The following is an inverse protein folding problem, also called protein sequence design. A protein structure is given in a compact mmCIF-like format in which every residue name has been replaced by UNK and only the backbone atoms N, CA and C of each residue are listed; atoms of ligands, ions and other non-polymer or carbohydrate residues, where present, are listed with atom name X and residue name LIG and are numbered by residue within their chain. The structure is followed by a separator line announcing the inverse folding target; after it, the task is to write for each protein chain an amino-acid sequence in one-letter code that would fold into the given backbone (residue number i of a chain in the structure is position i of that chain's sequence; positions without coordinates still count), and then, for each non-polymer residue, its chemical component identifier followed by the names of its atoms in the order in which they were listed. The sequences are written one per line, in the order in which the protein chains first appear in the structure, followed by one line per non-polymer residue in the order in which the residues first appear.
data_IF_128900482700
#
_entry.id   IF_128900482700
#
_cell.length_a   1.000
_cell.length_b   1.000
_cell.length_c   1.000
_cell.angle_alpha   90.00
_cell.angle_beta   90.00
_cell.angle_gamma   90.00
#
_symmetry.space_group_name_H-M   'P 1'
#
loop_
_entity.id
_entity.type
_entity.pdbx_description
1 polymer ?
#
# COMPACT_ATOMS: atom_id res chain seq x y z
N UNK A 1 -4.57 17.99 -0.85
CA UNK A 1 -3.64 16.86 -1.28
C UNK A 1 -3.01 17.02 -2.86
N UNK A 2 -1.30 16.97 -2.33
CA UNK A 2 -0.75 17.20 -3.08
C UNK A 2 -0.13 16.17 -4.41
N UNK A 3 0.63 16.12 -5.16
CA UNK A 3 0.50 14.85 -6.39
C UNK A 3 1.40 13.90 -5.78
N UNK A 4 2.35 14.28 -4.73
CA UNK A 4 3.15 12.94 -4.24
C UNK A 4 2.22 12.80 -3.32
N UNK A 5 1.19 13.15 -2.32
CA UNK A 5 0.21 12.41 -1.46
C UNK A 5 -0.26 11.69 -2.49
N UNK A 6 -1.05 12.00 -3.59
CA UNK A 6 -2.19 11.23 -4.26
C UNK A 6 -1.52 10.19 -4.99
N UNK A 7 -0.39 9.93 -5.23
CA UNK A 7 0.96 8.74 -5.82
C UNK A 7 1.02 8.22 -4.63
N UNK A 8 1.32 8.62 -3.65
CA UNK A 8 1.28 7.54 -2.29
C UNK A 8 0.42 6.69 -2.09
N UNK A 9 -0.95 7.78 -2.34
CA UNK A 9 -2.43 6.69 -2.03
C UNK A 9 -2.28 5.59 -2.89
N UNK A 10 -2.14 5.85 -4.02
CA UNK A 10 -2.43 4.59 -5.64
C UNK A 10 -1.46 3.64 -5.08
N UNK A 11 -0.19 3.92 -4.62
CA UNK A 11 1.31 3.20 -4.98
C UNK A 11 0.66 2.09 -3.21
N UNK A 12 0.39 2.79 -2.60
CA UNK A 12 -0.14 1.70 -1.00
C UNK A 12 -1.70 1.27 -1.50
N UNK A 13 -2.22 1.15 -2.56
CA UNK A 13 -3.39 0.77 -3.09
C UNK A 13 -2.90 -0.86 -3.72
N UNK A 14 -2.09 -0.44 -4.76
CA UNK A 14 -1.54 -1.24 -5.60
C UNK A 14 -0.81 -2.56 -3.88
N UNK A 15 0.19 -1.84 -3.57
CA UNK A 15 0.84 -2.98 -2.27
C UNK A 15 0.01 -3.79 -1.68
N UNK A 16 -1.59 -3.18 -1.20
CA UNK A 16 -2.37 -3.88 -0.91
C UNK A 16 -2.90 -5.10 -1.07
N UNK A 17 -3.32 -4.50 -2.36
CA UNK A 17 -3.91 -5.23 -3.31
C UNK A 17 -2.48 -6.68 -3.62
N UNK A 18 -1.65 -6.77 -4.03
CA UNK A 18 -1.03 -7.51 -3.94
C UNK A 18 -0.42 -8.30 -2.42
N UNK A 19 -0.96 -7.69 -1.33
CA UNK A 19 -0.64 -8.52 -0.42
C UNK A 19 -2.01 -10.00 -0.50
N UNK A 20 -3.29 -9.18 -0.75
CA UNK A 20 -4.70 -9.82 -1.21
C UNK A 20 -4.46 -10.86 -2.16
N UNK A 21 -3.58 -10.56 -2.85
CA UNK A 21 -3.48 -11.45 -4.31
C UNK A 21 -4.60 -11.27 -5.34
N UNK A 22 -4.91 -9.98 -5.52
CA UNK A 22 -5.26 -9.51 -6.65
C UNK A 22 -4.79 -9.02 -7.97
N UNK A 23 -5.54 -9.43 -8.84
CA UNK A 23 -4.53 -9.11 -10.11
C UNK A 23 -3.74 -8.66 -10.35
N UNK A 24 -2.62 -9.13 -10.91
CA UNK A 24 -1.16 -7.86 -11.22
C UNK A 24 -1.12 -7.09 -12.22
N UNK A 25 -2.25 -7.20 -13.19
CA UNK A 25 -2.24 -6.18 -14.34
C UNK A 25 -3.51 -5.25 -13.83
N UNK A 26 -3.89 -5.16 -12.72
CA UNK A 26 -4.27 -3.75 -11.89
C UNK A 26 -3.62 -3.17 -10.96
N UNK A 27 -2.76 -3.79 -10.59
CA UNK A 27 -1.73 -3.14 -9.72
C UNK A 27 -0.49 -2.64 -10.31
N UNK A 28 0.01 -3.11 -11.50
CA UNK A 28 0.78 -2.72 -12.89
C UNK A 28 0.06 -1.24 -12.87
N UNK A 29 -1.47 -1.38 -13.21
CA UNK A 29 -2.19 0.37 -13.73
C UNK A 29 -2.11 0.92 -12.77
N UNK A 30 -2.35 0.41 -11.44
CA UNK A 30 -2.38 2.47 -10.08
C UNK A 30 -0.38 2.53 -10.01
N UNK A 31 0.25 1.36 -10.59
CA UNK A 31 1.08 1.48 -10.21
C UNK A 31 1.55 3.04 -11.26
N UNK A 32 1.12 2.19 -12.37
CA UNK A 32 2.10 3.52 -13.44
C UNK A 32 1.54 4.40 -13.54
N UNK A 33 0.02 4.48 -13.16
CA UNK A 33 -0.53 5.79 -12.72
C UNK A 33 0.05 6.85 -11.68
N UNK A 34 0.46 6.17 -10.91
CA UNK A 34 1.18 6.76 -9.46
C UNK A 34 2.76 7.12 -9.67
N UNK A 35 3.13 6.31 -10.88
CA UNK A 35 4.60 6.95 -10.71
C UNK A 35 4.30 8.23 -12.13
N UNK A 36 3.52 8.31 -12.98
CA UNK A 36 3.29 9.58 -14.19
C UNK A 36 2.60 11.00 -12.83
N UNK A 37 1.67 10.88 -11.92
CA UNK A 37 1.12 11.64 -11.05
C UNK A 37 2.60 12.01 -10.26
N UNK A 38 3.20 11.34 -9.81
CA UNK A 38 4.49 11.84 -9.34
C UNK A 38 5.25 12.82 -9.41
N UNK A 39 5.37 12.78 -10.89
CA UNK A 39 6.59 13.59 -11.49
C UNK A 39 5.99 14.37 -12.28
N UNK A 40 3.93 14.53 -12.26
CA UNK A 40 3.52 15.46 -13.27
C UNK A 40 3.71 16.96 -12.60
N UNK A 41 3.98 17.71 -13.41
CA UNK A 41 4.50 19.23 -13.44
C UNK A 41 3.03 19.84 -12.20
N UNK A 42 1.85 19.45 -13.12
CA UNK A 42 0.90 20.11 -12.63
C UNK A 42 -0.04 20.02 -11.37
N UNK A 43 -0.18 20.57 -10.75
CA UNK A 43 -0.60 20.06 -9.17
C UNK A 43 -2.37 19.19 -9.97
N UNK A 44 -2.54 17.88 -9.77
CA UNK A 44 -4.20 17.00 -9.84
C UNK A 44 -5.35 18.15 -9.60
N UNK A 45 -5.19 18.54 -8.72
CA UNK A 45 -6.43 19.64 -8.05
C UNK A 45 -6.73 20.74 -8.94
N UNK A 46 -5.32 21.42 -9.72
CA UNK A 46 -5.72 22.48 -10.00
C UNK A 46 -6.33 21.71 -11.41
N UNK A 47 -5.62 20.67 -12.39
CA UNK A 47 -6.49 20.15 -13.49
C UNK A 47 -7.72 19.64 -13.49
N UNK A 48 -8.25 19.23 -12.38
CA UNK A 48 -9.27 18.81 -12.02
C UNK A 48 -10.28 20.03 -11.56
N UNK A 49 -10.45 21.26 -11.38
CA UNK A 49 -11.15 22.08 -11.07
C UNK A 49 -11.13 22.79 -12.41
N UNK A 50 -10.13 22.88 -13.81
CA UNK A 50 -10.34 23.30 -14.76
C UNK A 50 -10.95 22.86 -15.76
N UNK A 51 -10.32 21.87 -15.08
CA UNK A 51 -10.72 21.06 -16.83
C UNK A 51 -11.50 19.12 -16.29
N UNK A 52 -11.95 19.16 -14.98
CA UNK A 52 -12.54 17.97 -14.66
C UNK A 52 -11.54 16.32 -15.03
N UNK A 53 -12.59 15.92 -15.09
CA UNK A 53 -12.25 14.74 -15.18
C UNK A 53 -11.48 13.93 -16.87
N UNK A 54 -11.80 14.88 -18.14
CA UNK A 54 -10.91 15.19 -19.22
C UNK A 54 -9.71 15.22 -18.93
N UNK A 55 -9.17 16.58 -18.40
CA UNK A 55 -8.05 17.07 -17.87
C UNK A 55 -6.93 15.94 -17.58
N UNK A 56 -7.49 15.29 -16.47
CA UNK A 56 -7.10 14.07 -15.80
C UNK A 56 -6.47 13.09 -16.40
N UNK A 57 -7.50 12.90 -17.33
CA UNK A 57 -6.91 11.19 -18.28
C UNK A 57 -5.63 11.37 -19.61
N UNK A 58 -5.68 13.41 -19.16
CA UNK A 58 -4.36 13.53 -20.37
C UNK A 58 -2.75 12.71 -19.60
N UNK A 59 -2.85 12.54 -18.23
CA UNK A 59 -2.14 11.91 -17.40
C UNK A 59 -1.92 10.37 -18.15
N UNK A 60 -0.47 9.98 -18.75
CA UNK A 60 -0.25 8.98 -19.19
C UNK A 60 -0.38 7.86 -18.28
N UNK A 61 -1.34 6.86 -18.60
CA UNK A 61 -2.12 5.78 -17.47
C UNK A 61 -2.69 5.89 -16.79
N UNK A 62 -3.49 7.60 -16.72
CA UNK A 62 -4.79 7.46 -15.93
C UNK A 62 -5.98 7.39 -16.71
N UNK A 63 -6.65 6.38 -16.79
CA UNK A 63 -7.85 6.64 -17.81
C UNK A 63 -9.32 6.88 -16.78
N UNK A 64 -10.22 6.79 -17.24
CA UNK A 64 -11.48 7.02 -16.50
C UNK A 64 -11.59 6.59 -14.99
N UNK A 65 -11.32 5.62 -14.82
CA UNK A 65 -11.58 4.84 -13.49
C UNK A 65 -10.64 5.46 -12.70
N UNK A 66 -9.45 5.54 -12.87
CA UNK A 66 -8.37 6.24 -12.04
C UNK A 66 -8.93 7.38 -12.12
N UNK A 67 -9.12 8.57 -13.13
CA UNK A 67 -9.18 9.91 -13.16
C UNK A 67 -10.50 9.87 -11.61
N UNK A 68 -11.33 9.57 -11.83
CA UNK A 68 -12.70 9.28 -10.92
C UNK A 68 -12.46 9.24 -9.39
N UNK A 69 -11.31 8.32 -9.34
CA UNK A 69 -10.87 8.20 -7.87
C UNK A 69 -9.66 9.11 -7.35
N UNK A 70 -9.44 9.50 -8.31
CA UNK A 70 -8.46 11.35 -8.20
C UNK A 70 -9.33 12.23 -7.23
N UNK A 71 -10.45 12.30 -7.98
CA UNK A 71 -11.45 13.41 -7.83
C UNK A 71 -12.10 12.91 -6.53
N UNK A 72 -12.33 12.02 -6.58
CA UNK A 72 -13.32 11.15 -5.27
C UNK A 72 -12.22 11.87 -3.76
N UNK A 73 -10.70 11.46 -4.59
CA UNK A 73 -9.55 11.47 -3.24
C UNK A 73 -9.11 13.05 -3.21
N UNK A 74 -9.41 14.22 -4.03
CA UNK A 74 -9.49 15.76 -3.67
C UNK A 74 -10.73 16.18 -3.15
N UNK A 75 -11.76 15.61 -3.32
CA UNK A 75 -13.03 15.92 -2.65
C UNK A 75 -13.17 15.57 -1.30
N UNK A 76 -13.01 13.79 -1.16
CA UNK A 76 -13.14 13.75 0.24
C UNK A 76 -12.27 13.12 1.45
N UNK A 77 -10.75 12.84 0.57
CA UNK A 77 -10.00 12.69 0.92
C UNK A 77 -9.64 10.82 1.27
N UNK A 78 -10.80 10.35 0.23
CA UNK A 78 -10.50 9.05 0.46
C UNK A 78 -11.50 8.27 -1.08
N UNK A 79 -11.14 7.32 -1.10
CA UNK A 79 -12.32 6.91 -2.36
C UNK A 79 -12.59 5.30 -1.90
N UNK A 80 -13.78 4.72 -2.54
CA UNK A 80 -15.21 3.85 -2.04
C UNK A 80 -13.83 2.63 -2.22
N UNK A 81 -12.92 2.40 -3.12
CA UNK A 81 -12.12 1.14 -3.30
C UNK A 81 -11.00 1.14 -2.30
N UNK A 82 -10.19 2.51 -1.99
CA UNK A 82 -9.73 2.29 -0.70
C UNK A 82 -10.30 2.14 0.48
N UNK A 83 -11.54 2.21 0.66
CA UNK A 83 -12.35 2.14 2.58
C UNK A 83 -12.78 0.38 2.17
N UNK A 84 -12.98 -0.26 0.76
CA UNK A 84 -13.50 -1.49 0.81
C UNK A 84 -12.15 -2.63 0.83
N UNK A 85 -11.33 -1.98 0.19
CA UNK A 85 -9.85 -2.72 0.45
C UNK A 85 -9.36 -2.74 2.08
N UNK A 86 -9.07 -1.47 2.50
CA UNK A 86 -8.65 -1.10 3.88
C UNK A 86 -9.55 -2.06 5.06
N UNK A 87 -11.05 -2.02 4.62
CA UNK A 87 -11.88 -2.99 5.78
C UNK A 87 -11.18 -4.51 5.80
N UNK A 88 -10.78 -5.29 4.58
CA UNK A 88 -10.17 -6.46 4.75
C UNK A 88 -9.23 -6.42 5.23
N UNK A 89 -7.88 -5.53 4.64
CA UNK A 89 -6.51 -5.49 4.93
C UNK A 89 -6.35 -4.15 5.34
N UNK A 90 -6.30 -4.10 6.37
CA UNK A 90 -5.65 -2.37 7.33
C UNK A 90 -4.30 -2.10 6.63
N UNK A 91 -4.36 -1.03 6.42
CA UNK A 91 -3.27 -0.11 6.13
C UNK A 91 -2.06 -0.56 7.03
N UNK A 92 -2.13 -0.50 8.02
CA UNK A 92 -1.17 -0.79 9.50
C UNK A 92 -0.52 -1.99 8.20
N UNK A 93 -1.11 -3.27 7.67
CA UNK A 93 -0.17 -4.22 7.01
C UNK A 93 1.11 -4.00 6.27
N UNK A 94 1.16 -2.71 5.53
CA UNK A 94 2.38 -2.10 4.82
C UNK A 94 3.57 -1.83 5.64
N UNK A 95 3.28 -1.25 6.83
CA UNK A 95 4.37 -1.42 8.21
C UNK A 95 4.99 -2.61 8.25
N UNK A 96 4.60 -3.70 7.79
CA UNK A 96 5.35 -4.86 8.15
C UNK A 96 6.62 -4.58 6.86
N UNK A 97 6.16 -4.61 5.50
CA UNK A 97 6.66 -4.69 4.72
C UNK A 97 8.02 -3.44 4.51
N UNK A 98 8.02 -2.09 5.68
CA UNK A 98 9.01 -1.79 5.73
C UNK A 98 10.34 -2.26 6.66
N UNK A 99 9.81 -3.93 7.02
CA UNK A 99 10.96 -4.31 7.93
C UNK A 99 12.24 -5.49 6.99
N UNK A 100 12.58 -5.08 6.90
CA UNK A 100 14.02 -6.42 6.20
C UNK A 100 13.73 -7.71 5.95
N UNK A 101 13.17 -8.22 4.51
CA UNK A 101 12.47 -9.65 4.52
C UNK A 101 11.57 -9.80 4.50
N UNK A 102 10.64 -8.69 4.68
CA UNK A 102 9.05 -9.05 4.47
C UNK A 102 9.00 -8.39 3.55
N UNK A 103 8.23 -8.96 1.99
CA UNK A 103 7.95 -8.99 0.94
C UNK A 103 6.33 -8.97 1.46
N UNK A 104 5.77 -9.01 0.09
CA UNK A 104 4.04 -8.57 0.43
C UNK A 104 3.61 -10.09 0.50
N UNK A 105 4.15 -11.36 -0.19
CA UNK A 105 4.08 -12.79 0.44
C UNK A 105 4.23 -13.11 1.69
N UNK A 106 5.29 -13.01 2.45
CA UNK A 106 4.90 -12.80 3.90
C UNK A 106 4.22 -11.99 4.15
N UNK A 107 4.17 -10.39 4.09
CA UNK A 107 3.23 -9.88 4.89
C UNK A 107 1.48 -10.60 4.50
N UNK A 108 1.20 -11.01 3.47
CA UNK A 108 -0.15 -11.62 3.41
C UNK A 108 -0.50 -13.29 4.50
N UNK A 109 1.40 -13.78 4.53
CA UNK A 109 1.10 -14.82 5.47
C UNK A 109 0.81 -14.73 6.45
N UNK A 110 1.52 -13.37 7.15
CA UNK A 110 1.38 -13.23 8.35
C UNK A 110 0.23 -12.61 8.68
N UNK A 111 -0.26 -11.69 7.72
CA UNK A 111 -1.92 -11.09 8.14
C UNK A 111 -3.19 -12.69 7.76
N UNK A 112 -2.93 -13.08 6.62
CA UNK A 112 -3.83 -13.92 6.66
C UNK A 112 -4.09 -15.47 7.58
N UNK A 113 -2.67 -16.03 8.52
CA UNK A 113 -2.65 -17.25 8.49
C UNK A 113 -2.59 -16.60 10.07
N UNK A 114 -2.00 -15.38 10.58
CA UNK A 114 -1.30 -15.75 12.02
C UNK A 114 -2.06 -13.84 12.51
N UNK A 115 -3.01 -13.66 12.12
CA UNK A 115 -4.05 -12.16 11.85
C UNK A 115 -2.71 -10.98 12.45
N UNK A 116 -1.57 -11.04 11.86
CA UNK A 116 -0.59 -9.85 12.57
C UNK A 116 -0.82 -8.91 11.55
N UNK A 117 -1.23 -7.74 11.77
CA UNK A 117 -2.05 -6.70 11.15
C UNK A 117 -1.24 -5.26 10.94
N UNK A 118 -0.10 -4.96 12.04
CA UNK A 118 0.57 -3.85 12.72
C UNK A 118 1.99 -4.60 13.20
N UNK A 119 2.82 -3.56 13.52
CA UNK A 119 4.24 -3.34 13.80
C UNK A 119 4.07 -4.06 15.51
N UNK A 120 3.09 -3.75 15.82
CA UNK A 120 2.39 -4.13 17.37
C UNK A 120 2.38 -5.54 17.71
N UNK A 121 1.60 -5.82 16.41
CA UNK A 121 0.61 -7.08 16.30
C UNK A 121 2.42 -8.25 16.19
N UNK A 122 3.13 -7.71 15.36
CA UNK A 122 4.39 -8.59 14.84
C UNK A 122 5.09 -9.08 15.94
N UNK A 123 5.56 -7.27 16.78
CA UNK A 123 6.60 -7.71 17.91
C UNK A 123 5.94 -8.54 19.22
N UNK A 124 3.99 -8.72 19.72
CA UNK A 124 3.33 -9.99 20.30
C UNK A 124 4.01 -11.49 19.69
N UNK A 125 3.55 -11.47 18.09
CA UNK A 125 4.30 -12.79 17.30
C UNK A 125 5.49 -13.44 17.67
N UNK A 126 6.09 -12.08 17.39
CA UNK A 126 7.74 -12.60 17.30
C UNK A 126 8.35 -12.89 19.32
N UNK A 127 7.96 -12.65 20.16
CA UNK A 127 8.17 -12.53 21.52
C UNK A 127 7.39 -13.93 21.63
N UNK A 128 6.44 -14.62 21.16
CA UNK A 128 5.72 -15.97 21.52
C UNK A 128 6.46 -16.90 20.71
N UNK A 129 7.58 -16.34 19.87
CA UNK A 129 8.18 -17.76 19.02
C UNK A 129 7.53 -18.07 17.97
N UNK A 130 6.76 -16.93 17.34
CA UNK A 130 5.73 -17.36 15.81
C UNK A 130 6.46 -17.19 14.81
N UNK A 131 7.59 -16.56 14.68
CA UNK A 131 8.44 -16.40 13.64
C UNK A 131 8.46 -17.77 13.18
N UNK A 132 8.97 -18.87 13.70
CA UNK A 132 9.55 -20.09 13.07
C UNK A 132 8.42 -21.04 12.76
N UNK A 133 7.16 -20.61 12.73
CA UNK A 133 6.32 -21.33 12.50
C UNK A 133 5.95 -20.23 11.02
N UNK A 134 6.54 -19.62 10.35
CA UNK A 134 5.76 -18.83 9.47
C UNK A 134 6.92 -19.41 8.07
N UNK A 135 6.36 -20.17 7.43
CA UNK A 135 6.98 -20.96 6.12
C UNK A 135 7.75 -19.79 5.15
N UNK A 136 8.85 -19.98 4.77
CA UNK A 136 9.15 -19.07 3.90
C UNK A 136 10.48 -17.49 4.94
N UNK A 137 10.01 -17.98 6.05
CA UNK A 137 11.61 -16.91 7.41
C UNK A 137 12.21 -17.87 7.63
N UNK A 138 13.48 -17.80 6.73
CA UNK A 138 14.57 -18.29 7.59
C UNK A 138 15.22 -17.81 9.00
N UNK A 139 16.05 -18.84 9.27
CA UNK A 139 16.71 -18.22 10.56
C UNK A 139 17.54 -16.74 10.73
N UNK A 140 17.99 -16.65 9.51
CA UNK A 140 18.64 -15.35 9.15
C UNK A 140 18.20 -14.25 9.06
N UNK A 141 16.83 -14.48 8.07
CA UNK A 141 15.36 -13.40 8.10
C UNK A 141 15.07 -13.41 9.51
N UNK A 142 14.54 -13.81 10.16
CA UNK A 142 14.44 -14.18 11.72
C UNK A 142 14.82 -13.48 12.84
N UNK A 143 16.21 -13.70 12.55
CA UNK A 143 17.12 -12.84 13.81
C UNK A 143 16.85 -11.20 12.64
N UNK A 144 17.29 -10.87 11.67
CA UNK A 144 16.64 -9.58 11.14
C UNK A 144 16.13 -8.79 11.48
N UNK A 145 14.46 -9.45 11.64
CA UNK A 145 13.29 -9.24 12.05
C UNK A 145 12.98 -8.32 13.21
N UNK A 146 13.89 -9.28 14.11
CA UNK A 146 13.78 -9.20 15.45
C UNK A 146 14.92 -8.09 15.80
N UNK A 147 15.73 -8.36 15.27
CA UNK A 147 16.69 -6.54 15.42
C UNK A 147 16.02 -5.22 15.00
N UNK A 148 15.62 -5.24 13.90
CA UNK A 148 14.70 -4.09 13.50
C UNK A 148 13.44 -3.74 14.47
N UNK A 149 12.77 -4.99 15.28
CA UNK A 149 11.72 -4.88 16.15
C UNK A 149 12.23 -4.12 17.32
N UNK A 150 13.60 -4.68 17.73
CA UNK A 150 13.89 -3.83 18.90
C UNK A 150 14.16 -2.55 18.93
N UNK A 151 15.07 -2.40 17.71
CA UNK A 151 15.52 -1.01 17.23
C UNK A 151 14.07 -0.24 17.02
N UNK A 152 12.97 -0.49 17.25
CA UNK A 152 11.70 0.39 16.53
C UNK A 152 10.82 0.32 17.70
N UNK A 153 11.00 -0.17 18.55
CA UNK A 153 10.51 -0.31 20.15
C UNK A 153 10.86 0.22 21.25
N UNK A 154 11.89 1.08 20.61
CA UNK A 154 12.41 2.08 21.50
C UNK A 154 12.06 3.76 21.62
#
# INVERSE_FOLDING_TARGET
MDNEQIARRFYQLAALMEIRGDDPFRLRSYRNAAEAIEVWPTPLKEIAEQEGLAGLQAIPGVGKAIAGKIIELLDRGTFDAWEKLTAETPETVLDLMDLPGIGPKTAATLHQKFKVSSIEDLKKFVAGGGLEMVDGIGARTAEKIKESLDLSGQ
#
